data_IF_643683369109
#
_entry.id   IF_643683369109
#
_cell.length_a   1.000
_cell.length_b   1.000
_cell.length_c   1.000
_cell.angle_alpha   90.00
_cell.angle_beta   90.00
_cell.angle_gamma   90.00
#
_symmetry.space_group_name_H-M   'P 1'
#
loop_
_entity.id
_entity.type
_entity.pdbx_description
1 polymer ?
#
# COMPACT_ATOMS: atom_id res chain seq x y z
N UNK A 1 -13.14 -15.47 -4.88
CA UNK A 1 -12.26 -15.39 -4.47
C UNK A 1 -10.73 -14.13 -4.84
N UNK A 2 -10.28 -13.64 -4.06
CA UNK A 2 -9.34 -12.65 -4.04
C UNK A 2 -7.91 -13.12 -4.40
N UNK A 3 -7.54 -12.47 -5.70
CA UNK A 3 -6.40 -12.93 -6.10
C UNK A 3 -5.22 -11.92 -6.61
N UNK A 4 -3.82 -11.98 -6.79
CA UNK A 4 -3.19 -11.25 -6.73
C UNK A 4 -2.18 -12.22 -8.33
N UNK A 5 -1.86 -11.49 -9.51
CA UNK A 5 -1.88 -12.00 -10.35
C UNK A 5 0.30 -11.08 -10.76
N UNK A 6 0.50 -12.69 -11.58
CA UNK A 6 1.87 -12.63 -11.70
C UNK A 6 1.79 -11.85 -13.06
N UNK A 7 2.08 -11.48 -14.37
CA UNK A 7 2.77 -11.25 -15.17
C UNK A 7 4.19 -11.34 -16.09
N UNK A 8 4.72 -12.22 -16.47
CA UNK A 8 6.00 -12.52 -17.02
C UNK A 8 6.01 -11.66 -18.35
N UNK A 9 7.45 -10.95 -18.44
CA UNK A 9 7.62 -9.89 -19.86
C UNK A 9 7.38 -10.55 -20.93
N UNK A 10 6.84 -11.98 -21.40
CA UNK A 10 6.54 -12.64 -22.40
C UNK A 10 4.65 -12.29 -22.35
N UNK A 11 4.13 -11.56 -21.70
CA UNK A 11 3.11 -11.11 -21.07
C UNK A 11 2.03 -12.51 -20.50
N UNK A 12 2.87 -13.65 -20.19
CA UNK A 12 2.18 -14.78 -19.91
C UNK A 12 1.50 -14.36 -18.06
N UNK A 13 0.17 -14.58 -17.68
CA UNK A 13 -0.16 -14.30 -16.78
C UNK A 13 -0.54 -15.32 -15.74
N UNK A 14 -0.03 -15.41 -14.59
CA UNK A 14 -0.18 -16.79 -13.45
C UNK A 14 -1.05 -16.50 -12.57
N UNK A 15 -1.41 -17.09 -11.87
CA UNK A 15 -2.20 -16.88 -10.17
C UNK A 15 -0.96 -16.74 -9.31
N UNK A 16 -0.58 -15.55 -8.72
CA UNK A 16 1.01 -15.36 -7.81
C UNK A 16 0.23 -15.72 -6.05
N UNK A 17 -1.16 -15.58 -5.96
CA UNK A 17 -1.57 -16.03 -5.06
C UNK A 17 -3.18 -15.37 -4.88
N UNK A 18 -3.72 -16.18 -3.91
CA UNK A 18 -5.33 -16.77 -3.62
C UNK A 18 -5.78 -16.74 -2.26
N UNK A 19 -6.94 -16.34 -2.39
CA UNK A 19 -7.98 -16.44 -1.23
C UNK A 19 -7.31 -15.83 0.49
N UNK A 20 -7.83 -16.42 1.59
CA UNK A 20 -6.95 -15.27 2.57
C UNK A 20 -5.49 -15.76 3.11
N UNK A 21 -5.02 -14.71 3.86
CA UNK A 21 -5.77 -13.25 3.74
C UNK A 21 -6.01 -12.78 3.03
N UNK A 22 -5.89 -11.99 1.41
CA UNK A 22 -6.44 -11.42 0.65
C UNK A 22 -8.09 -11.12 1.09
N UNK A 23 -8.28 -9.83 1.32
CA UNK A 23 -9.57 -9.07 1.44
C UNK A 23 -9.41 -7.91 0.76
N UNK A 24 -10.51 -8.07 -0.20
CA UNK A 24 -10.22 -6.67 -1.03
C UNK A 24 -8.54 -6.08 -1.20
N UNK A 25 -7.46 -6.66 -1.87
CA UNK A 25 -6.54 -6.77 -2.24
C UNK A 25 -6.30 -5.01 -3.23
N UNK A 26 -5.46 -3.95 -2.59
CA UNK A 26 -6.31 -2.88 -3.36
C UNK A 26 -4.52 -2.04 -4.00
N UNK A 27 -3.66 -1.44 -3.07
CA UNK A 27 -2.35 -1.46 -3.44
C UNK A 27 -1.29 -2.71 -3.24
N UNK A 28 -0.31 -2.45 -4.22
CA UNK A 28 0.83 -3.74 -4.66
C UNK A 28 2.26 -2.66 -4.51
N UNK A 29 3.35 -3.16 -4.36
CA UNK A 29 4.42 -2.76 -4.22
C UNK A 29 5.48 -3.64 -3.46
N UNK A 30 6.74 -3.46 -4.47
CA UNK A 30 8.08 -4.47 -3.64
C UNK A 30 8.52 -3.39 -2.67
N UNK A 31 8.62 -4.39 -1.82
CA UNK A 31 10.04 -3.89 -0.73
C UNK A 31 11.86 -3.78 -1.19
N UNK A 32 12.22 -3.33 -0.52
CA UNK A 32 13.89 -3.68 -0.45
C UNK A 32 14.37 -4.55 -1.17
N UNK A 33 14.09 -5.81 -0.23
CA UNK A 33 14.50 -7.30 0.02
C UNK A 33 13.84 -8.01 -1.04
N UNK A 34 12.59 -7.41 -2.42
CA UNK A 34 12.19 -8.04 -3.27
C UNK A 34 10.88 -9.13 -3.07
N UNK A 35 10.24 -8.37 -1.51
CA UNK A 35 8.98 -9.17 -1.45
C UNK A 35 7.99 -8.38 -2.13
N UNK A 36 6.90 -9.18 -1.96
CA UNK A 36 5.90 -8.41 -2.59
C UNK A 36 4.73 -8.04 -1.03
N UNK A 37 4.38 -6.90 -1.11
CA UNK A 37 3.99 -6.33 -0.33
C UNK A 37 2.11 -6.04 -0.97
N UNK A 38 1.12 -6.69 -0.23
CA UNK A 38 -0.42 -5.89 -0.55
C UNK A 38 -1.14 -5.55 0.62
N UNK A 39 -1.88 -4.57 0.42
CA UNK A 39 -2.41 -3.82 1.08
C UNK A 39 -4.01 -4.51 0.89
N UNK A 40 -4.69 -4.26 2.16
CA UNK A 40 -6.26 -5.12 1.30
C UNK A 40 -7.49 -3.42 1.83
N UNK A 41 -8.11 -3.44 1.12
CA UNK A 41 -9.25 -2.49 1.32
C UNK A 41 -10.07 -2.89 2.37
N UNK A 42 -10.25 -4.09 2.29
CA UNK A 42 -11.25 -4.69 3.35
C UNK A 42 -10.86 -4.91 4.79
N UNK A 43 -9.84 -4.35 5.39
CA UNK A 43 -9.37 -4.31 6.80
C UNK A 43 -8.00 -3.34 6.80
N UNK A 44 -7.32 -3.80 7.72
CA UNK A 44 -5.86 -3.05 8.03
C UNK A 44 -4.91 -3.79 7.80
N UNK A 45 -4.88 -4.98 6.90
CA UNK A 45 -4.04 -6.27 6.66
C UNK A 45 -2.61 -5.68 5.61
N UNK A 46 -1.48 -5.45 6.09
CA UNK A 46 -0.71 -5.38 5.10
C UNK A 46 0.26 -6.47 5.00
N UNK A 47 0.07 -6.89 4.00
CA UNK A 47 0.84 -8.58 3.93
C UNK A 47 1.99 -8.42 2.96
N UNK A 48 2.98 -9.22 3.27
CA UNK A 48 4.50 -9.36 2.80
C UNK A 48 4.25 -10.82 2.31
N UNK A 49 4.47 -10.81 0.85
CA UNK A 49 4.41 -12.21 0.68
C UNK A 49 6.36 -12.16 -0.20
N UNK A 50 6.72 -13.76 -0.02
CA UNK A 50 7.69 -13.80 -0.59
C UNK A 50 8.05 -13.89 -2.16
N UNK A 51 9.30 -14.00 -2.66
CA UNK A 51 8.68 -14.05 -4.48
C UNK A 51 8.04 -15.78 -4.77
N UNK A 52 8.43 -16.33 -3.39
CA UNK A 52 7.90 -18.19 -3.85
C UNK A 52 5.90 -17.64 -3.63
N UNK A 53 5.52 -16.59 -3.25
CA UNK A 53 4.29 -16.45 -2.80
C UNK A 53 3.70 -16.80 -1.09
N UNK A 54 4.98 -16.98 -0.67
CA UNK A 54 4.26 -17.15 0.71
C UNK A 54 4.07 -16.30 1.94
N UNK A 55 3.19 -16.09 2.50
CA UNK A 55 3.27 -15.15 3.15
C UNK A 55 4.11 -14.77 4.03
N UNK A 56 5.01 -13.77 4.56
CA UNK A 56 6.23 -13.78 5.46
C UNK A 56 6.04 -12.70 6.73
N UNK A 57 5.25 -12.19 6.77
CA UNK A 57 4.86 -10.72 7.54
C UNK A 57 3.36 -10.77 7.49
N UNK A 58 2.64 -9.58 8.40
CA UNK A 58 1.57 -9.23 8.57
C UNK A 58 1.63 -7.89 9.37
N UNK A 59 1.25 -6.92 8.65
CA UNK A 59 1.16 -5.60 9.96
C UNK A 59 -0.58 -4.80 9.60
N UNK A 60 -0.24 -3.86 10.29
CA UNK A 60 -1.56 -3.34 10.32
C UNK A 60 -1.49 -1.88 9.86
N UNK A 61 -2.24 -1.36 8.67
CA UNK A 61 -2.33 0.16 9.12
C UNK A 61 -3.10 1.01 10.00
N UNK A 62 -2.73 2.15 9.86
CA UNK A 62 -3.45 2.63 11.42
C UNK A 62 -5.36 2.97 10.71
N UNK A 63 -5.77 2.57 9.75
CA UNK A 63 -6.95 3.13 9.43
C UNK A 63 -7.40 1.55 8.15
N UNK A 64 -8.33 0.68 8.25
CA UNK A 64 -8.81 0.05 7.02
C UNK A 64 -9.20 0.95 6.08
N UNK A 65 -9.21 0.12 4.55
CA UNK A 65 -10.22 0.99 3.51
C UNK A 65 -8.16 1.44 2.49
N UNK A 66 -7.25 1.02 2.76
CA UNK A 66 -6.10 0.72 2.38
C UNK A 66 -6.31 0.95 0.65
N UNK A 67 -5.68 1.78 -0.12
CA UNK A 67 -5.54 1.99 -1.84
C UNK A 67 -4.14 2.02 -1.89
N UNK A 68 -3.34 3.46 -1.50
CA UNK A 68 -2.40 3.52 -2.19
C UNK A 68 -1.29 3.29 -1.20
N UNK A 69 -0.21 2.50 -1.63
CA UNK A 69 1.15 1.86 -0.48
C UNK A 69 2.24 2.32 -1.91
N UNK A 70 3.00 3.42 -0.84
CA UNK A 70 4.30 3.46 -1.22
C UNK A 70 5.48 3.03 -0.20
N UNK A 71 6.68 2.62 -0.66
CA UNK A 71 7.99 1.64 0.27
C UNK A 71 9.03 2.58 0.20
N UNK A 72 9.22 3.05 0.92
CA UNK A 72 10.70 3.63 0.60
C UNK A 72 12.41 2.62 1.20
N UNK A 73 13.27 3.13 0.35
CA UNK A 73 14.43 2.36 0.56
C UNK A 73 14.93 1.97 1.94
N UNK A 74 14.06 1.89 2.93
CA UNK A 74 14.35 2.07 4.41
C UNK A 74 13.67 1.15 4.76
N UNK A 75 12.68 0.56 3.95
CA UNK A 75 11.41 -0.10 4.01
C UNK A 75 10.19 0.32 4.97
N UNK A 76 10.51 1.75 5.07
CA UNK A 76 9.23 2.39 5.14
C UNK A 76 8.39 2.78 4.64
N UNK A 77 6.87 1.88 5.25
CA UNK A 77 6.08 2.35 4.34
C UNK A 77 4.81 3.18 4.51
N UNK A 78 3.93 3.95 3.25
CA UNK A 78 3.12 4.60 3.46
C UNK A 78 1.94 4.41 2.82
N UNK A 79 0.22 4.18 3.84
CA UNK A 79 -0.43 3.76 2.95
C UNK A 79 -1.61 5.09 3.18
N UNK A 80 -2.73 5.04 2.61
CA UNK A 80 -3.46 6.04 2.61
C UNK A 80 -5.00 5.06 2.26
N UNK A 81 -5.63 5.63 3.20
CA UNK A 81 -7.04 5.02 3.18
C UNK A 81 -7.93 5.86 2.37
N UNK A 82 -9.04 5.38 1.21
CA UNK A 82 -9.60 5.85 0.54
C UNK A 82 -10.83 6.26 1.32
N UNK A 83 -10.93 5.20 2.01
CA UNK A 83 -12.74 5.04 3.18
C UNK A 83 -12.39 6.02 3.88
N UNK A 84 -11.53 6.21 4.47
CA UNK A 84 -10.96 7.38 5.85
C UNK A 84 -10.70 8.49 5.42
N UNK A 85 -9.52 8.77 4.83
CA UNK A 85 -9.03 9.62 4.27
C UNK A 85 -7.86 9.86 5.03
N UNK A 86 -7.15 8.90 5.57
CA UNK A 86 -5.81 9.18 6.42
C UNK A 86 -4.45 8.72 5.64
N UNK A 87 -3.26 8.91 6.07
CA UNK A 87 -2.25 8.53 5.78
C UNK A 87 -1.04 7.93 6.71
N UNK A 88 -1.16 6.53 6.65
CA UNK A 88 -0.19 5.72 7.74
C UNK A 88 0.88 5.79 7.49
N UNK A 89 2.11 5.39 8.21
CA UNK A 89 3.18 5.06 7.82
C UNK A 89 3.51 4.26 8.78
N UNK A 90 4.48 3.03 8.33
CA UNK A 90 4.72 2.03 9.64
C UNK A 90 6.35 1.68 8.93
N UNK A 91 6.83 2.69 10.01
CA UNK A 91 8.63 2.13 9.95
C UNK A 91 8.74 1.10 10.43
N UNK A 92 10.34 -0.11 9.85
CA UNK A 92 10.87 -1.24 10.34
C UNK A 92 10.67 -1.64 11.75
N UNK A 93 9.73 -2.48 12.03
CA UNK A 93 9.38 -3.26 13.33
C UNK A 93 8.68 -2.34 14.24
N UNK A 94 7.83 -1.04 14.09
CA UNK A 94 7.20 -0.54 14.46
C UNK A 94 5.90 -0.52 13.84
N UNK A 95 4.86 -0.51 15.36
CA UNK A 95 3.55 0.05 14.84
C UNK A 95 3.45 0.98 14.30
N UNK A 96 2.26 1.20 13.18
CA UNK A 96 1.43 1.94 12.30
C UNK A 96 1.39 3.75 12.73
N UNK A 97 1.85 4.59 12.42
CA UNK A 97 1.09 5.85 12.84
C UNK A 97 0.55 6.71 11.88
N UNK A 98 -0.87 7.12 12.17
CA UNK A 98 -0.91 7.97 11.24
C UNK A 98 -0.68 9.67 11.18
N UNK A 99 -0.18 9.94 10.17
CA UNK A 99 0.58 10.95 9.78
C UNK A 99 -0.47 12.26 9.26
N UNK A 100 -1.32 12.34 8.28
CA UNK A 100 -2.11 12.71 7.88
C UNK A 100 -3.52 12.22 8.17
N UNK A 101 -4.58 13.64 7.78
CA UNK A 101 -5.86 13.03 7.90
C UNK A 101 -6.66 13.76 7.19
N UNK A 102 -8.20 13.66 6.91
CA UNK A 102 -8.84 14.73 6.47
C UNK A 102 -8.53 14.53 5.10
N UNK A 103 -8.10 13.72 4.50
CA UNK A 103 -7.94 13.51 2.60
C UNK A 103 -8.79 13.06 1.95
N UNK A 104 -10.46 13.66 1.49
CA UNK A 104 -10.93 13.54 0.56
C UNK A 104 -10.87 11.95 -0.32
N UNK A 105 -11.32 11.06 -0.33
CA UNK A 105 -10.77 9.95 -1.57
C UNK A 105 -9.37 9.86 -1.76
N UNK A 106 -9.07 9.66 -0.94
CA UNK A 106 -7.66 9.71 -1.03
C UNK A 106 -6.96 8.24 -1.50
N UNK A 107 -7.26 7.98 -2.69
CA UNK A 107 -6.89 6.81 -3.44
C UNK A 107 -5.07 6.43 -3.96
N UNK A 108 -4.65 6.14 -4.80
CA UNK A 108 -3.44 5.50 -5.02
C UNK A 108 -2.46 6.59 -4.55
N UNK A 109 -1.00 6.37 -4.51
CA UNK A 109 -0.34 7.87 -4.51
C UNK A 109 1.31 7.30 -4.90
N UNK A 110 1.91 8.51 -5.06
CA UNK A 110 3.37 8.12 -5.41
C UNK A 110 4.37 9.36 -4.47
N UNK A 111 5.35 8.97 -4.52
CA UNK A 111 6.74 9.84 -4.06
C UNK A 111 7.10 10.39 -4.56
N UNK A 112 7.09 11.90 -4.78
CA UNK A 112 8.21 12.91 -5.42
C UNK A 112 9.85 13.32 -4.22
N UNK A 113 10.49 13.03 -5.19
CA UNK A 113 11.34 12.42 -4.63
C UNK A 113 12.23 13.66 -4.33
N UNK A 114 11.79 14.51 -5.44
CA UNK A 114 12.42 16.09 -5.60
C UNK A 114 12.13 17.14 -4.48
N UNK A 115 10.52 17.14 -3.97
CA UNK A 115 10.29 17.68 -2.92
C UNK A 115 10.25 17.25 -1.62
N UNK A 116 10.76 15.52 -1.43
CA UNK A 116 10.01 14.62 -0.30
C UNK A 116 8.82 14.71 -0.41
N UNK A 117 7.81 14.26 -0.74
CA UNK A 117 6.53 14.52 -0.31
C UNK A 117 5.69 13.34 -1.26
N UNK A 118 4.55 13.40 -0.59
CA UNK A 118 3.51 12.41 -1.33
C UNK A 118 2.69 12.70 -1.51
N UNK A 119 2.00 12.37 -3.05
CA UNK A 119 1.26 12.78 -4.20
C UNK A 119 0.06 11.76 -4.32
N UNK A 120 -1.38 12.49 -3.66
CA UNK A 120 -2.37 11.66 -3.18
C UNK A 120 -3.54 12.16 -4.41
N UNK A 121 -3.87 11.17 -5.61
CA UNK A 121 -4.93 11.91 -6.02
C UNK A 121 -6.14 11.52 -4.96
N UNK A 122 -7.52 12.73 -5.24
CA UNK A 122 -8.72 12.62 -4.41
C UNK A 122 -9.58 12.27 -5.62
N UNK A 123 -9.88 11.06 -5.86
CA UNK A 123 -10.51 10.92 -6.81
C UNK A 123 -11.93 11.86 -7.17
N UNK A 124 -13.12 11.77 -5.80
CA UNK A 124 -13.98 12.45 -5.78
C UNK A 124 -14.08 13.81 -6.36
N UNK A 125 -13.24 14.41 -5.75
CA UNK A 125 -12.89 15.94 -6.41
C UNK A 125 -11.72 16.41 -6.52
N UNK A 126 -11.25 15.63 -8.06
CA UNK A 126 -10.71 16.09 -9.09
C UNK A 126 -9.47 17.15 -8.74
N UNK A 127 -8.51 16.55 -7.92
CA UNK A 127 -7.56 17.61 -7.04
C UNK A 127 -6.50 16.42 -6.75
N UNK A 128 -5.41 16.90 -6.07
CA UNK A 128 -4.26 15.90 -5.52
C UNK A 128 -4.09 16.84 -4.19
N UNK A 129 -3.30 15.92 -3.14
CA UNK A 129 -2.72 16.12 -1.87
C UNK A 129 -1.32 16.38 -1.98
N UNK A 130 -0.87 17.28 -1.46
CA UNK A 130 0.44 16.87 -1.02
C UNK A 130 1.07 17.12 0.24
N UNK A 131 1.43 15.68 0.69
CA UNK A 131 1.85 15.60 1.81
C UNK A 131 3.59 15.56 2.33
N UNK A 132 4.12 16.72 2.51
CA UNK A 132 5.83 16.58 3.22
C UNK A 132 5.86 15.51 4.16
N UNK A 133 6.90 14.96 3.85
CA UNK A 133 7.37 13.89 4.61
C UNK A 133 9.15 14.52 4.94
N UNK A 134 8.60 14.76 6.97
CA UNK A 134 10.36 15.41 7.38
C UNK A 134 10.81 14.06 8.22
#
# INVERSE_FOLDING_TARGET
TWKVWKVTPDGKASVFVQGAPLNAPNGIAFDPQGNIVVVNYGNTAVLTFSPAGQLVKTENAAQPGSDGLVIMPDGTKYICSVRYGGVSRIRPGKSAELIANNIPNAASMCYDAKANQLVIPMNANNSLAFIPLN
#
